data_IF_719746742860
#
_entry.id   IF_719746742860
#
_cell.length_a   1.000
_cell.length_b   1.000
_cell.length_c   1.000
_cell.angle_alpha   90.00
_cell.angle_beta   90.00
_cell.angle_gamma   90.00
#
_symmetry.space_group_name_H-M   'P 1'
#
loop_
_entity.id
_entity.type
_entity.pdbx_description
1 polymer ?
#
# COMPACT_ATOMS: atom_id res chain seq x y z
N UNK A 1 -9.43 21.77 24.81
CA UNK A 1 -7.96 21.23 24.36
C UNK A 1 -7.95 20.15 23.51
N UNK A 2 -7.37 19.93 22.49
CA UNK A 2 -7.26 18.77 21.71
C UNK A 2 -6.47 17.59 22.40
N UNK A 3 -6.96 16.27 22.29
CA UNK A 3 -5.96 15.16 23.00
C UNK A 3 -5.68 14.54 21.60
N UNK A 4 -4.44 14.12 20.86
CA UNK A 4 -4.25 13.25 20.00
C UNK A 4 -4.48 11.90 20.64
N UNK A 5 -4.63 11.55 19.39
CA UNK A 5 -5.06 9.55 19.75
C UNK A 5 -3.10 8.90 19.64
N UNK A 6 -2.74 8.54 21.00
CA UNK A 6 -1.18 7.78 20.78
C UNK A 6 -1.76 6.39 19.83
N UNK A 7 -0.20 5.91 19.73
CA UNK A 7 -0.37 4.73 19.43
C UNK A 7 1.10 3.91 20.34
N UNK A 8 0.98 3.05 20.65
CA UNK A 8 2.24 1.77 21.45
C UNK A 8 3.22 1.53 20.33
N UNK A 9 4.41 1.89 20.22
CA UNK A 9 5.59 1.69 19.00
C UNK A 9 6.06 0.36 19.12
N UNK A 10 5.93 -0.12 20.53
CA UNK A 10 6.97 -0.92 20.85
C UNK A 10 6.64 -2.48 20.14
N UNK A 11 5.43 -2.74 19.30
CA UNK A 11 5.11 -3.92 18.86
C UNK A 11 6.37 -3.85 17.28
N UNK A 12 5.90 -2.80 17.06
CA UNK A 12 6.49 -1.95 15.12
C UNK A 12 7.59 -2.05 15.26
N UNK A 13 8.78 -2.08 16.70
CA UNK A 13 10.07 -2.00 16.07
C UNK A 13 11.24 -2.41 15.96
N UNK A 14 10.58 -3.94 15.93
CA UNK A 14 11.46 -5.19 16.44
C UNK A 14 10.88 -5.59 13.93
N UNK A 15 10.07 -5.16 13.55
CA UNK A 15 9.64 -5.38 11.82
C UNK A 15 10.77 -4.93 11.14
N UNK A 16 11.32 -6.06 10.50
CA UNK A 16 12.37 -5.51 9.49
C UNK A 16 12.06 -5.53 7.90
N UNK A 17 10.55 -6.42 7.99
CA UNK A 17 10.46 -6.18 6.16
C UNK A 17 10.93 -6.94 4.98
N UNK A 18 11.83 -7.59 5.54
CA UNK A 18 13.00 -9.20 4.54
C UNK A 18 11.77 -10.15 4.06
N UNK A 19 11.40 -10.60 5.30
CA UNK A 19 10.32 -11.84 5.08
C UNK A 19 9.14 -11.22 3.98
N UNK A 20 8.69 -10.45 3.80
CA UNK A 20 7.83 -9.93 3.00
C UNK A 20 8.12 -9.27 1.87
N UNK A 21 9.11 -8.76 1.15
CA UNK A 21 9.73 -8.79 0.11
C UNK A 21 10.08 -9.75 -0.25
N UNK A 22 10.51 -11.41 0.01
CA UNK A 22 11.01 -12.14 -0.29
C UNK A 22 10.34 -13.09 -0.44
N UNK A 23 8.83 -13.17 -0.04
CA UNK A 23 7.49 -14.01 -0.28
C UNK A 23 6.78 -12.82 -1.68
N UNK A 24 7.16 -11.84 -1.65
CA UNK A 24 6.11 -11.08 -2.85
C UNK A 24 8.04 -10.71 -4.04
N UNK A 25 8.77 -11.27 -3.91
CA UNK A 25 9.95 -11.63 -4.90
C UNK A 25 10.05 -9.68 -5.17
N UNK A 26 10.23 -8.71 -4.64
CA UNK A 26 10.39 -7.42 -4.75
C UNK A 26 11.34 -6.93 -4.67
N UNK A 27 12.47 -7.80 -4.22
CA UNK A 27 13.96 -7.33 -3.93
C UNK A 27 14.39 -6.01 -3.41
N UNK A 28 14.71 -5.23 -4.06
CA UNK A 28 15.53 -4.30 -3.36
C UNK A 28 14.40 -2.85 -4.20
N UNK A 29 13.31 -2.99 -4.63
CA UNK A 29 12.18 -2.30 -4.85
C UNK A 29 11.93 -1.17 -4.03
N UNK A 30 12.09 -0.16 -4.22
CA UNK A 30 11.30 1.58 -3.02
C UNK A 30 9.54 0.81 -3.29
N UNK A 31 9.68 0.48 -1.77
CA UNK A 31 7.77 0.46 -1.69
C UNK A 31 7.17 1.82 -0.96
N UNK A 32 6.42 2.05 -1.94
CA UNK A 32 5.44 3.42 -1.45
C UNK A 32 4.06 1.98 -0.77
N UNK A 33 3.73 2.69 0.48
CA UNK A 33 2.63 2.39 1.11
C UNK A 33 1.17 2.96 1.45
N UNK A 34 0.21 2.62 1.27
CA UNK A 34 -0.79 3.19 1.87
C UNK A 34 -2.10 2.46 2.42
N UNK A 35 -2.05 2.87 4.04
CA UNK A 35 -3.27 2.15 4.38
C UNK A 35 -4.38 3.22 4.83
N UNK A 36 -5.61 2.19 4.40
CA UNK A 36 -6.74 3.19 4.78
C UNK A 36 -8.23 1.88 4.11
N UNK A 37 -9.17 2.28 5.07
CA UNK A 37 -10.69 1.52 3.89
C UNK A 37 -10.23 2.38 2.56
N UNK A 38 -10.39 1.14 1.58
CA UNK A 38 -10.70 1.57 0.33
C UNK A 38 -12.45 2.27 0.23
N UNK A 39 -12.42 3.32 0.34
CA UNK A 39 -13.72 3.94 -0.09
C UNK A 39 -13.71 5.57 -0.63
N UNK A 40 -14.32 6.19 -1.01
CA UNK A 40 -14.09 7.30 -2.00
C UNK A 40 -13.57 8.42 -1.77
N UNK A 41 -14.22 8.57 -0.38
CA UNK A 41 -13.87 9.49 0.64
C UNK A 41 -11.90 10.02 0.70
N UNK A 42 -11.42 9.21 0.43
CA UNK A 42 -9.75 8.40 0.25
C UNK A 42 -8.93 8.98 -1.00
N UNK A 43 -9.44 9.39 -2.13
CA UNK A 43 -9.30 9.97 -3.20
C UNK A 43 -8.18 9.26 -3.65
N UNK A 44 -8.26 7.48 -3.61
CA UNK A 44 -7.67 6.85 -4.36
C UNK A 44 -6.95 6.84 -6.04
N UNK A 45 -7.90 7.90 -6.78
CA UNK A 45 -7.57 7.78 -8.02
C UNK A 45 -6.22 8.92 -8.42
N UNK A 46 -6.54 9.14 -7.05
CA UNK A 46 -4.92 10.57 -7.61
C UNK A 46 -4.07 10.12 -7.18
N UNK A 47 -4.11 9.04 -5.93
CA UNK A 47 -2.95 7.99 -5.90
C UNK A 47 -2.02 7.12 -7.11
N UNK A 48 -2.75 6.66 -7.67
CA UNK A 48 -2.90 5.57 -9.04
C UNK A 48 -2.39 6.76 -9.72
N UNK A 49 -2.79 7.91 -10.14
CA UNK A 49 -2.64 8.59 -11.49
C UNK A 49 -0.97 9.28 -10.87
N UNK A 50 -0.40 9.57 -9.29
CA UNK A 50 0.81 9.85 -9.36
C UNK A 50 1.68 9.04 -9.35
N UNK A 51 0.98 7.27 -8.72
CA UNK A 51 2.03 6.64 -8.90
C UNK A 51 2.41 6.04 -10.74
N UNK A 52 1.92 6.13 -11.62
CA UNK A 52 1.90 6.45 -12.95
C UNK A 52 3.06 6.98 -13.60
N UNK A 53 2.67 8.43 -12.57
CA UNK A 53 3.56 9.65 -13.17
C UNK A 53 5.10 9.05 -12.50
N UNK A 54 5.42 8.20 -11.40
CA UNK A 54 6.36 7.96 -10.93
C UNK A 54 6.82 6.61 -11.41
N UNK A 55 6.51 5.97 -11.94
CA UNK A 55 6.72 4.59 -12.32
C UNK A 55 7.13 4.70 -14.08
N UNK A 56 6.84 5.88 -14.37
CA UNK A 56 6.99 6.26 -16.04
C UNK A 56 8.78 6.85 -15.81
N UNK A 57 8.97 7.44 -14.34
CA UNK A 57 10.30 8.42 -14.30
C UNK A 57 11.43 7.73 -13.44
N UNK A 58 10.92 6.09 -12.73
CA UNK A 58 11.76 5.30 -12.10
C UNK A 58 11.28 4.25 -11.77
N UNK A 59 12.15 3.32 -12.21
CA UNK A 59 12.34 1.40 -11.92
C UNK A 59 12.71 1.26 -10.74
N UNK A 60 11.68 0.21 -10.07
CA UNK A 60 12.21 -0.49 -9.08
C UNK A 60 11.42 0.70 -7.72
N UNK A 61 9.83 0.93 -8.29
CA UNK A 61 9.58 1.12 -7.36
C UNK A 61 7.96 0.61 -7.52
N UNK A 62 7.28 0.83 -6.34
CA UNK A 62 5.66 -0.21 -6.04
C UNK A 62 4.50 -0.05 -5.13
N UNK A 63 3.93 0.42 -5.28
CA UNK A 63 3.15 0.58 -4.43
C UNK A 63 2.03 -0.15 -3.96
N UNK A 64 1.85 -0.17 -2.54
CA UNK A 64 1.14 -1.53 -1.85
C UNK A 64 -0.21 -0.44 -1.17
N UNK A 65 -1.37 -0.76 -1.39
CA UNK A 65 -2.66 -0.60 -1.15
C UNK A 65 -2.97 -1.38 -0.03
N UNK A 66 -2.78 -1.16 1.39
CA UNK A 66 -3.52 -1.53 2.51
C UNK A 66 -4.70 -1.25 2.84
N UNK A 67 -5.74 -2.08 3.26
CA UNK A 67 -7.15 -2.21 3.04
C UNK A 67 -8.32 -2.75 2.01
N UNK A 68 -9.47 -2.52 2.70
CA UNK A 68 -10.39 -3.02 1.64
C UNK A 68 -11.64 -2.05 2.14
N UNK A 69 -12.39 -2.30 1.01
CA UNK A 69 -13.48 -1.86 1.14
C UNK A 69 -13.89 -1.56 -0.75
N UNK A 70 -15.68 -1.00 -0.69
CA UNK A 70 -16.32 -1.45 -1.94
C UNK A 70 -15.52 -0.41 -3.09
N UNK A 71 -14.78 0.37 -3.16
CA UNK A 71 -14.05 0.88 -4.18
C UNK A 71 -12.75 -0.01 -4.16
N UNK A 72 -12.99 -1.34 -3.92
CA UNK A 72 -11.45 -1.82 -4.29
C UNK A 72 -11.38 -2.36 -6.26
N UNK A 73 -12.54 -2.99 -6.53
CA UNK A 73 -12.90 -3.64 -8.04
C UNK A 73 -12.89 -2.53 -9.00
N UNK A 74 -13.13 -1.34 -8.62
CA UNK A 74 -12.86 -0.17 -9.01
C UNK A 74 -11.63 0.30 -9.24
N UNK A 75 -10.98 0.94 -8.33
CA UNK A 75 -9.37 0.49 -8.24
C UNK A 75 -8.52 -0.01 -9.06
N UNK A 76 -8.61 -1.62 -9.02
CA UNK A 76 -7.78 -2.47 -9.75
C UNK A 76 -8.18 -2.33 -11.16
N UNK A 77 -9.41 -1.79 -11.52
CA UNK A 77 -9.84 -1.90 -12.98
C UNK A 77 -9.02 -0.47 -13.40
N UNK A 78 -8.60 0.37 -12.63
CA UNK A 78 -8.61 2.03 -12.63
C UNK A 78 -6.75 1.40 -13.25
N UNK A 79 -5.97 0.93 -12.10
CA UNK A 79 -4.72 0.09 -12.24
C UNK A 79 -4.61 -0.12 -13.59
N UNK A 80 -5.27 -1.00 -14.12
CA UNK A 80 -5.32 -1.84 -14.98
C UNK A 80 -5.33 -0.73 -16.50
N UNK A 81 -6.39 -0.13 -16.40
CA UNK A 81 -6.14 1.25 -17.64
C UNK A 81 -4.91 2.00 -17.30
N UNK A 82 -5.04 2.47 -16.43
CA UNK A 82 -3.10 2.65 -16.48
C UNK A 82 -1.84 2.42 -16.82
N UNK A 83 -2.13 0.94 -16.57
CA UNK A 83 -0.99 0.27 -17.30
C UNK A 83 0.10 -0.16 -16.27
N UNK A 84 -0.52 0.25 -15.03
CA UNK A 84 0.35 0.23 -13.61
C UNK A 84 -0.15 -0.74 -13.27
N UNK A 85 -0.83 -1.79 -13.38
CA UNK A 85 -0.91 -3.00 -12.29
C UNK A 85 -0.22 -3.94 -12.11
N UNK A 86 0.57 -4.35 -12.95
CA UNK A 86 1.82 -4.69 -12.73
C UNK A 86 2.40 -4.77 -11.35
N UNK A 87 2.41 -3.01 -11.01
CA UNK A 87 3.19 -2.71 -9.82
C UNK A 87 2.48 -2.09 -9.12
N UNK A 88 1.32 -2.21 -8.86
CA UNK A 88 0.38 -1.40 -7.63
C UNK A 88 0.06 -3.27 -6.99
N UNK A 89 0.01 -3.29 -5.68
CA UNK A 89 -0.40 -4.36 -4.97
C UNK A 89 -1.69 -4.17 -3.98
N UNK A 90 -3.02 -4.45 -4.32
CA UNK A 90 -3.97 -4.70 -3.53
C UNK A 90 -3.74 -5.74 -2.50
N UNK A 91 -3.53 -5.35 -1.11
CA UNK A 91 -3.52 -6.22 0.03
C UNK A 91 -5.11 -6.71 0.49
N UNK A 92 -5.97 -5.96 0.34
CA UNK A 92 -7.33 -6.46 1.28
C UNK A 92 -7.20 -5.72 2.46
N UNK A 93 -7.81 -6.67 3.19
CA UNK A 93 -7.75 -6.02 5.23
C UNK A 93 -6.96 -7.51 5.56
N UNK A 94 -5.34 -6.37 6.14
CA UNK A 94 -4.59 -7.28 6.24
C UNK A 94 -4.65 -7.52 8.51
N UNK A 95 -5.08 -8.48 8.69
CA UNK A 95 -4.96 -8.52 10.15
C UNK A 95 -3.60 -7.57 10.54
N UNK A 96 -3.77 -7.09 11.83
CA UNK A 96 -3.51 -6.81 12.67
C UNK A 96 -1.48 -7.33 13.16
N UNK A 97 -1.91 -8.74 12.95
CA UNK A 97 -0.78 -9.59 13.29
C UNK A 97 0.10 -9.71 12.52
N UNK A 98 -0.37 -10.01 11.50
CA UNK A 98 0.52 -9.52 10.22
C UNK A 98 1.42 -8.33 10.30
N UNK A 99 1.02 -7.52 10.63
CA UNK A 99 1.46 -6.23 10.39
C UNK A 99 2.71 -5.16 11.53
N UNK A 100 2.48 -6.68 12.80
CA UNK A 100 3.59 -6.82 13.85
C UNK A 100 5.02 -7.84 13.37
N UNK A 101 4.24 -8.83 13.20
CA UNK A 101 5.59 -9.87 12.60
C UNK A 101 6.11 -10.53 11.36
N UNK A 102 5.85 -8.71 10.42
CA UNK A 102 6.73 -8.35 9.48
C UNK A 102 7.85 -7.19 9.46
#
# INVERSE_FOLDING_TARGET
>A
TVIPTGIDTKPYLAADGRAFRQQLNWGEDTILISVGRMAEEKNWPTLLKAAQTLFARQQGVRLVLLGDGPAKSDLEKQAEKLGIADRVTFTGNVPLMMCRNT
#
